data_IF_629438562439
#
_entry.id   IF_629438562439
#
_cell.length_a   1.000
_cell.length_b   1.000
_cell.length_c   1.000
_cell.angle_alpha   90.00
_cell.angle_beta   90.00
_cell.angle_gamma   90.00
#
_symmetry.space_group_name_H-M   'P 1'
#
loop_
_entity.id
_entity.type
_entity.pdbx_description
1 polymer ?
#
# COMPACT_ATOMS: atom_id res chain seq x y z
N UNK A 1 19.69 -3.96 -1.63
CA UNK A 1 18.50 -3.92 -0.94
C UNK A 1 17.51 -4.37 -2.28
N UNK A 2 16.78 -5.33 -1.68
CA UNK A 2 15.27 -5.46 -3.03
C UNK A 2 14.11 -4.37 -3.01
N UNK A 3 14.26 -3.85 -4.10
CA UNK A 3 12.88 -2.98 -3.77
C UNK A 3 11.96 -3.63 -3.72
N UNK A 4 10.71 -2.56 -2.80
CA UNK A 4 9.13 -3.23 -2.55
C UNK A 4 8.91 -3.64 -4.04
N UNK A 5 7.96 -4.68 -3.90
CA UNK A 5 7.30 -5.26 -4.94
C UNK A 5 6.14 -4.65 -5.21
N UNK A 6 6.17 -4.31 -6.87
CA UNK A 6 5.00 -3.11 -7.44
C UNK A 6 4.06 -3.91 -7.62
N UNK A 7 2.45 -3.15 -7.13
CA UNK A 7 1.37 -3.49 -7.61
C UNK A 7 1.06 -4.84 -8.48
N UNK A 8 1.74 -4.98 -9.70
CA UNK A 8 1.61 -5.62 -10.87
C UNK A 8 2.43 -7.20 -10.52
N UNK A 9 3.67 -6.85 -9.53
CA UNK A 9 4.55 -8.14 -8.98
C UNK A 9 3.69 -8.56 -8.07
N UNK A 10 2.51 -8.15 -6.85
CA UNK A 10 1.97 -9.04 -6.37
C UNK A 10 0.52 -9.06 -6.62
N UNK A 11 0.20 -8.75 -7.98
CA UNK A 11 -1.13 -9.18 -8.64
C UNK A 11 -0.58 -10.64 -9.00
N UNK A 12 0.38 -10.41 -9.62
CA UNK A 12 0.80 -11.68 -10.53
C UNK A 12 1.35 -13.16 -9.86
N UNK A 13 1.81 -12.48 -8.23
CA UNK A 13 1.95 -13.42 -7.67
C UNK A 13 0.59 -13.88 -6.72
N UNK A 14 -0.14 -13.41 -6.37
CA UNK A 14 -1.92 -13.98 -5.90
C UNK A 14 -2.39 -14.52 -7.03
N UNK A 15 -2.63 -14.20 -8.64
CA UNK A 15 -2.87 -14.80 -9.29
C UNK A 15 -2.55 -16.44 -9.79
N UNK A 16 -1.01 -16.20 -9.64
CA UNK A 16 -0.29 -17.91 -9.48
C UNK A 16 -0.31 -18.48 -8.52
N UNK A 17 -0.39 -18.23 -7.69
CA UNK A 17 -1.15 -18.92 -6.38
C UNK A 17 -2.52 -19.06 -6.65
N UNK A 18 -3.25 -18.57 -6.94
CA UNK A 18 -4.82 -18.89 -7.48
C UNK A 18 -4.93 -20.11 -8.58
N UNK A 19 -4.05 -20.01 -9.36
CA UNK A 19 -4.18 -21.01 -10.65
C UNK A 19 -3.46 -22.00 -9.98
N UNK A 20 -2.27 -22.21 -8.86
CA UNK A 20 -1.80 -23.70 -8.34
C UNK A 20 -2.97 -24.26 -7.45
N UNK A 21 -4.69 -24.40 -7.18
CA UNK A 21 -5.75 -24.21 -6.31
C UNK A 21 -6.58 -25.48 -7.21
N UNK A 22 -7.20 -26.37 -6.54
CA UNK A 22 -8.00 -26.96 -7.59
C UNK A 22 -9.34 -26.66 -7.35
N UNK A 23 -9.73 -26.24 -8.92
CA UNK A 23 -10.76 -25.49 -9.40
C UNK A 23 -12.11 -25.98 -8.79
N UNK A 24 -11.81 -27.47 -8.89
CA UNK A 24 -13.48 -28.31 -8.47
C UNK A 24 -13.60 -27.91 -7.18
N UNK A 25 -12.61 -27.92 -6.42
CA UNK A 25 -13.20 -27.14 -5.11
C UNK A 25 -13.65 -25.91 -4.58
N UNK A 26 -12.75 -24.83 -5.84
CA UNK A 26 -13.24 -23.38 -6.25
C UNK A 26 -13.61 -22.88 -7.21
N UNK A 27 -15.42 -23.21 -7.59
CA UNK A 27 -15.34 -22.79 -8.77
C UNK A 27 -15.50 -21.68 -9.24
N UNK A 28 -15.23 -20.34 -8.08
CA UNK A 28 -15.39 -19.14 -8.42
C UNK A 28 -13.83 -18.87 -8.41
N UNK A 29 -12.81 -19.74 -8.55
CA UNK A 29 -11.26 -19.37 -8.90
C UNK A 29 -11.08 -18.69 -10.38
N UNK A 30 -11.80 -19.19 -11.25
CA UNK A 30 -11.68 -18.91 -12.71
C UNK A 30 -11.98 -17.63 -12.95
N UNK A 31 -13.27 -17.31 -12.24
CA UNK A 31 -13.67 -15.92 -12.19
C UNK A 31 -12.58 -14.83 -11.47
N UNK A 32 -11.86 -15.14 -10.22
CA UNK A 32 -10.96 -14.15 -9.73
C UNK A 32 -9.93 -14.10 -10.68
N UNK A 33 -9.49 -15.32 -11.25
CA UNK A 33 -8.35 -15.20 -12.38
C UNK A 33 -8.20 -14.31 -12.91
N UNK A 34 -9.50 -14.54 -13.66
CA UNK A 34 -9.99 -13.73 -15.23
C UNK A 34 -9.63 -12.12 -14.66
N UNK A 35 -10.71 -11.86 -13.27
CA UNK A 35 -10.45 -10.38 -13.09
C UNK A 35 -8.88 -9.62 -12.57
N UNK A 36 -8.18 -10.50 -12.02
CA UNK A 36 -6.76 -10.10 -11.80
C UNK A 36 -6.01 -9.90 -13.02
N UNK A 37 -6.47 -11.22 -14.37
CA UNK A 37 -5.95 -10.45 -15.75
C UNK A 37 -6.08 -9.19 -16.40
N UNK A 38 -7.13 -8.50 -16.21
CA UNK A 38 -7.50 -7.29 -16.36
C UNK A 38 -6.93 -6.46 -15.29
N UNK A 39 -6.04 -6.51 -15.23
CA UNK A 39 -5.17 -5.81 -14.33
C UNK A 39 -5.56 -3.46 -14.14
N UNK A 40 -5.18 -3.74 -15.06
CA UNK A 40 -5.44 -2.46 -15.89
C UNK A 40 -6.97 -1.83 -15.42
N UNK A 41 -7.70 -2.29 -15.17
CA UNK A 41 -9.39 -2.32 -15.08
C UNK A 41 -9.73 -2.73 -13.59
N UNK A 42 -8.85 -3.15 -12.50
CA UNK A 42 -9.22 -3.65 -11.04
C UNK A 42 -9.09 -2.40 -10.28
N UNK A 43 -10.79 -2.34 -9.69
CA UNK A 43 -11.23 -1.58 -9.09
C UNK A 43 -11.25 -1.95 -7.38
N UNK A 44 -12.04 -0.87 -6.48
CA UNK A 44 -11.71 -1.35 -5.54
C UNK A 44 -12.68 -2.73 -5.00
N UNK A 45 -13.84 -2.39 -5.64
CA UNK A 45 -15.12 -3.75 -5.77
C UNK A 45 -14.53 -5.12 -6.38
N UNK A 46 -13.83 -5.00 -7.71
CA UNK A 46 -13.17 -6.18 -8.05
C UNK A 46 -11.99 -7.46 -7.15
N UNK A 47 -11.70 -5.87 -6.50
CA UNK A 47 -10.51 -6.40 -5.08
C UNK A 47 -11.35 -7.22 -3.82
N UNK A 48 -12.45 -6.51 -3.30
CA UNK A 48 -13.01 -6.45 -2.17
C UNK A 48 -13.90 -7.73 -2.42
N UNK A 49 -14.38 -8.10 -3.88
CA UNK A 49 -15.05 -9.55 -4.32
C UNK A 49 -13.81 -10.67 -3.75
N UNK A 50 -12.87 -10.30 -4.77
CA UNK A 50 -11.67 -11.49 -4.53
C UNK A 50 -11.11 -11.42 -2.84
N UNK A 51 -11.38 -10.70 -2.21
CA UNK A 51 -10.60 -10.61 -0.66
C UNK A 51 -11.53 -11.68 0.15
N UNK A 52 -13.40 -11.34 -0.62
CA UNK A 52 -14.26 -12.06 0.05
C UNK A 52 -14.33 -13.48 -0.01
N UNK A 53 -14.10 -13.77 -1.36
CA UNK A 53 -13.34 -15.01 -1.92
C UNK A 53 -12.06 -15.94 -0.88
N UNK A 54 -11.67 -15.33 -0.54
CA UNK A 54 -10.48 -15.97 -0.05
C UNK A 54 -10.77 -15.69 1.50
N UNK A 55 -11.30 -15.06 2.00
CA UNK A 55 -11.74 -14.97 3.88
C UNK A 55 -12.82 -16.50 3.34
N UNK A 56 -13.79 -16.28 2.87
CA UNK A 56 -14.89 -17.61 2.91
C UNK A 56 -14.79 -19.15 2.74
N UNK A 57 -13.81 -18.89 1.41
CA UNK A 57 -13.73 -20.11 0.59
C UNK A 57 -12.42 -20.70 1.20
N UNK A 58 -11.66 -19.72 0.78
CA UNK A 58 -10.37 -20.13 0.61
C UNK A 58 -9.46 -20.84 2.43
N UNK A 59 -9.34 -19.75 2.85
CA UNK A 59 -9.01 -19.69 3.87
C UNK A 59 -9.69 -20.68 5.06
N UNK A 60 -10.68 -20.97 5.00
CA UNK A 60 -11.50 -22.42 5.78
C UNK A 60 -11.26 -23.60 4.92
N UNK A 61 -11.23 -23.85 3.82
CA UNK A 61 -10.98 -24.73 3.42
C UNK A 61 -9.55 -25.71 3.19
N UNK A 62 -8.57 -24.78 3.41
CA UNK A 62 -6.86 -25.57 2.85
C UNK A 62 -6.49 -25.40 4.07
N UNK A 63 -5.29 -25.44 4.40
CA UNK A 63 -4.51 -26.15 5.97
C UNK A 63 -2.56 -25.78 5.39
N UNK A 64 -2.22 -25.27 6.20
CA UNK A 64 -1.10 -25.82 6.08
C UNK A 64 -0.45 -24.67 5.05
N UNK A 65 0.65 -25.00 4.19
CA UNK A 65 1.61 -24.17 3.16
C UNK A 65 0.29 -23.33 2.48
N UNK A 66 -0.51 -24.06 1.94
CA UNK A 66 -1.74 -22.94 0.91
C UNK A 66 -2.52 -22.02 2.10
N UNK A 67 -2.60 -22.02 2.99
CA UNK A 67 -3.74 -21.32 3.91
C UNK A 67 -2.76 -20.43 4.11
N UNK A 68 -1.51 -20.72 4.19
CA UNK A 68 -0.85 -19.23 4.70
C UNK A 68 -0.65 -18.00 3.45
N UNK A 69 -0.59 -19.10 2.36
CA UNK A 69 -0.42 -18.07 0.91
C UNK A 69 -2.23 -17.45 1.25
N UNK A 70 -3.14 -18.18 1.13
CA UNK A 70 -4.23 -17.67 1.22
C UNK A 70 -4.02 -16.31 1.86
N UNK A 71 -3.72 -15.97 3.30
CA UNK A 71 -3.68 -15.02 4.14
C UNK A 71 -2.28 -14.03 3.44
N UNK A 72 -1.53 -14.39 2.83
CA UNK A 72 -0.64 -13.50 2.23
C UNK A 72 -1.03 -12.97 0.92
N UNK A 73 -2.00 -13.46 0.32
CA UNK A 73 -2.78 -12.74 -0.56
C UNK A 73 -3.85 -11.94 -0.11
N UNK A 74 -4.33 -12.27 0.66
CA UNK A 74 -5.08 -11.37 1.33
C UNK A 74 -4.93 -10.48 1.65
N UNK A 75 -3.54 -10.11 2.37
CA UNK A 75 -3.45 -9.20 2.80
C UNK A 75 -2.68 -8.02 2.18
N UNK A 76 -2.06 -8.35 1.17
CA UNK A 76 -1.26 -8.02 -0.11
C UNK A 76 -2.82 -7.46 -1.20
N UNK A 77 -3.83 -8.50 -1.44
CA UNK A 77 -4.84 -6.82 -2.05
C UNK A 77 -5.58 -6.06 -0.84
N UNK A 78 -5.86 -6.43 0.41
CA UNK A 78 -5.63 -4.92 1.12
C UNK A 78 -5.04 -4.38 1.28
N UNK A 79 -3.24 -4.51 0.96
CA UNK A 79 -2.78 -3.31 0.57
C UNK A 79 -2.86 -2.74 -0.59
N UNK A 80 -3.03 -3.17 -1.96
CA UNK A 80 -3.13 -3.19 -2.82
C UNK A 80 -4.63 -1.90 -2.94
N UNK A 81 -5.63 -2.31 -2.63
CA UNK A 81 -7.20 -1.85 -2.50
C UNK A 81 -6.60 -0.67 -1.61
N UNK A 82 -6.12 0.01 -0.73
CA UNK A 82 -5.55 0.99 0.08
C UNK A 82 -5.02 2.16 -0.86
N UNK A 83 -4.10 1.35 -1.40
CA UNK A 83 -2.76 2.12 -2.14
C UNK A 83 -4.22 2.63 -3.17
N UNK A 84 -5.25 1.98 -4.23
CA UNK A 84 -6.36 2.88 -5.05
C UNK A 84 -6.55 3.75 -4.66
N UNK A 85 -6.77 3.70 -3.25
CA UNK A 85 -8.51 4.52 -2.62
C UNK A 85 -7.29 5.67 -2.38
N UNK A 86 -6.50 5.65 -2.05
CA UNK A 86 -5.61 7.20 -0.60
C UNK A 86 -4.33 7.60 -1.39
N UNK A 87 -3.50 6.75 -2.45
CA UNK A 87 -2.21 7.15 -2.34
C UNK A 87 -2.09 8.42 -3.63
N UNK A 88 -3.02 8.55 -4.34
CA UNK A 88 -3.16 10.46 -5.18
C UNK A 88 -3.54 11.19 -4.30
N UNK A 89 -4.12 11.13 -3.24
CA UNK A 89 -4.75 12.08 -2.13
C UNK A 89 -3.45 11.94 -1.63
N UNK A 90 -2.81 11.42 -0.72
CA UNK A 90 -1.48 11.51 0.13
C UNK A 90 -0.31 12.30 -1.20
N UNK A 91 -0.26 11.75 -2.54
CA UNK A 91 1.13 12.09 -3.16
C UNK A 91 0.57 13.41 -3.06
N UNK A 92 -0.36 13.94 -3.81
CA UNK A 92 -1.20 15.73 -3.78
C UNK A 92 -0.43 16.22 -3.18
N UNK A 93 -1.31 15.81 -1.13
CA UNK A 93 -0.78 16.61 -0.20
C UNK A 93 0.97 16.55 0.18
N UNK A 94 1.55 15.64 0.00
CA UNK A 94 3.27 15.76 -0.22
C UNK A 94 3.62 16.23 -0.75
N UNK A 95 3.51 16.45 -2.04
CA UNK A 95 3.69 17.16 -3.58
C UNK A 95 3.68 19.18 -2.93
N UNK A 96 2.10 18.99 -2.24
CA UNK A 96 1.86 20.66 -1.75
C UNK A 96 2.91 21.04 -0.37
N UNK A 97 3.46 20.07 0.66
CA UNK A 97 4.25 20.47 2.12
C UNK A 97 5.49 20.08 1.54
N UNK A 98 6.35 19.81 0.29
CA UNK A 98 7.16 19.50 -0.20
C UNK A 98 7.65 20.53 -0.69
N UNK A 99 6.44 21.43 -1.56
CA UNK A 99 6.56 22.65 -2.20
C UNK A 99 6.89 24.21 -1.18
N UNK A 100 5.76 23.60 -0.32
CA UNK A 100 5.88 24.96 0.66
C UNK A 100 7.79 24.75 1.42
N UNK A 101 8.30 23.79 1.98
CA UNK A 101 9.25 23.60 2.44
C UNK A 101 10.60 24.00 1.68
N UNK A 102 10.64 23.36 0.67
CA UNK A 102 11.39 23.68 -0.46
C UNK A 102 11.45 25.07 -1.35
N UNK A 103 10.07 25.90 -1.47
CA UNK A 103 9.91 26.79 -2.22
C UNK A 103 10.45 26.51 -3.63
N UNK A 104 9.93 25.51 -3.95
CA UNK A 104 10.18 25.08 -5.54
C UNK A 104 9.36 23.83 -5.87
N UNK A 105 8.40 24.31 -7.05
CA UNK A 105 7.39 22.74 -7.60
C UNK A 105 7.88 22.16 -8.33
N UNK A 106 7.93 21.10 -8.01
CA UNK A 106 7.83 19.94 -9.08
C UNK A 106 6.87 18.64 -9.24
N UNK A 107 8.03 17.33 -9.12
CA UNK A 107 6.93 16.25 -9.00
C UNK A 107 7.90 15.58 -8.12
N UNK A 108 7.11 14.81 -7.10
CA UNK A 108 7.25 14.07 -5.82
C UNK A 108 9.03 13.25 -5.81
N UNK A 109 9.12 12.89 -6.78
CA UNK A 109 10.55 12.20 -6.54
C UNK A 109 11.57 13.10 -7.39
N UNK A 110 11.61 14.39 -7.65
CA UNK A 110 12.65 15.52 -7.76
C UNK A 110 12.35 16.50 -6.53
N UNK A 111 11.18 16.41 -5.89
CA UNK A 111 10.91 17.10 -4.48
C UNK A 111 12.15 16.38 -3.38
N UNK A 112 11.12 15.22 -3.47
CA UNK A 112 12.21 14.61 -2.48
C UNK A 112 13.79 14.23 -2.47
N UNK A 113 14.17 14.27 -3.74
CA UNK A 113 15.70 14.30 -3.59
C UNK A 113 16.25 15.77 -3.48
N UNK A 114 16.18 16.94 -3.81
CA UNK A 114 16.10 18.02 -2.94
C UNK A 114 16.23 18.17 -1.69
N UNK A 115 15.28 17.38 -1.62
CA UNK A 115 14.93 17.60 0.51
C UNK A 115 16.40 16.81 1.09
N UNK A 116 16.35 15.79 0.78
CA UNK A 116 17.50 14.74 0.83
C UNK A 116 18.50 15.12 0.77
N UNK A 117 19.15 16.32 -0.16
CA UNK A 117 20.22 16.82 -0.75
C UNK A 117 20.26 18.08 0.36
N UNK A 118 19.64 19.01 0.87
CA UNK A 118 19.52 19.70 1.34
C UNK A 118 19.75 19.48 2.90
N UNK A 119 19.10 18.50 3.37
CA UNK A 119 19.50 18.44 4.83
C UNK A 119 20.68 17.44 4.67
N UNK A 120 21.22 16.64 3.86
CA UNK A 120 22.65 16.08 3.93
C UNK A 120 23.92 17.26 4.37
N UNK A 121 23.49 18.34 3.30
CA UNK A 121 24.05 19.82 2.89
C UNK A 121 23.98 20.53 4.75
N UNK A 122 23.41 19.88 4.99
CA UNK A 122 22.60 20.91 6.68
C UNK A 122 21.64 22.60 6.50
N UNK A 123 21.50 22.68 4.96
CA UNK A 123 20.61 23.65 5.25
C UNK A 123 19.07 23.95 5.53
N UNK A 124 18.66 22.88 5.85
CA UNK A 124 17.36 22.57 6.67
C UNK A 124 17.64 21.91 7.87
N UNK A 125 17.72 22.46 9.41
CA UNK A 125 17.99 21.62 9.91
C UNK A 125 17.17 21.04 10.59
N UNK A 126 17.53 20.42 11.17
CA UNK A 126 16.64 18.68 12.00
C UNK A 126 15.54 19.29 12.76
N UNK A 127 15.92 20.57 13.61
CA UNK A 127 15.14 21.24 14.43
C UNK A 127 13.71 22.61 13.56
N UNK A 128 13.68 22.28 12.70
CA UNK A 128 12.68 22.88 11.83
C UNK A 128 11.53 21.96 11.81
N UNK A 129 10.36 22.73 12.32
CA UNK A 129 8.91 22.57 12.52
C UNK A 129 8.25 21.44 11.26
N UNK A 130 8.47 22.66 10.09
CA UNK A 130 8.18 21.90 8.81
C UNK A 130 8.45 20.94 8.82
N UNK A 131 9.96 20.49 8.27
CA UNK A 131 10.25 19.38 7.86
C UNK A 131 9.67 18.14 9.13
N UNK A 132 9.63 18.49 10.61
CA UNK A 132 9.39 17.47 11.43
C UNK A 132 7.87 16.83 11.01
N UNK A 133 6.60 18.10 10.59
CA UNK A 133 5.61 17.58 10.27
C UNK A 133 5.26 17.19 8.91
N UNK A 134 6.32 17.30 7.99
CA UNK A 134 6.53 16.66 7.13
C UNK A 134 6.54 15.26 6.78
N UNK A 135 7.62 14.83 7.34
CA UNK A 135 8.64 13.46 7.59
C UNK A 135 7.33 12.85 8.29
N UNK A 136 6.64 13.41 9.65
CA UNK A 136 5.50 13.17 10.64
C UNK A 136 4.43 12.05 9.18
N UNK A 137 3.83 13.49 8.67
CA UNK A 137 2.86 12.92 7.61
C UNK A 137 2.98 12.14 6.75
N UNK A 138 4.32 12.34 6.21
CA UNK A 138 4.15 11.09 4.73
C UNK A 138 4.39 9.63 5.20
N UNK A 139 5.15 9.81 6.87
CA UNK A 139 4.83 8.71 7.34
C UNK A 139 3.95 8.02 7.97
N UNK A 140 3.03 8.67 8.18
CA UNK A 140 1.47 7.98 8.61
C UNK A 140 0.64 8.02 7.71
N UNK A 141 1.15 8.43 6.38
CA UNK A 141 0.26 8.11 5.21
C UNK A 141 0.31 6.74 4.74
N UNK A 142 1.77 6.58 4.71
CA UNK A 142 2.61 5.36 4.08
C UNK A 142 2.24 4.41 5.34
N UNK A 143 1.86 4.55 6.17
CA UNK A 143 1.25 3.28 7.47
C UNK A 143 0.03 3.04 7.34
N UNK A 144 -0.94 3.94 6.71
CA UNK A 144 -2.57 3.86 7.21
C UNK A 144 -2.49 3.08 6.17
N UNK A 145 -1.59 3.11 4.76
CA UNK A 145 -2.06 2.08 3.79
C UNK A 145 -0.91 0.59 3.67
N UNK A 146 0.20 0.15 4.35
CA UNK A 146 0.89 -0.75 4.25
C UNK A 146 0.47 -1.45 5.81
N UNK A 147 0.34 -0.80 6.71
CA UNK A 147 0.33 -1.64 8.07
C UNK A 147 -1.10 -0.51 8.54
N UNK A 148 -2.19 -0.58 8.73
CA UNK A 148 -3.44 -0.13 9.05
C UNK A 148 -3.15 -0.69 11.04
N UNK A 149 -3.35 -1.57 11.25
CA UNK A 149 -3.05 -1.92 12.16
C UNK A 149 -1.89 -2.65 13.03
N UNK A 150 -0.66 -1.63 12.81
CA UNK A 150 0.38 -1.54 13.39
C UNK A 150 0.20 -0.37 14.96
N UNK A 151 0.78 -1.67 15.96
CA UNK A 151 0.65 -1.00 17.19
C UNK A 151 1.39 0.47 17.29
N UNK A 152 2.05 0.50 16.32
CA UNK A 152 2.97 2.36 16.57
C UNK A 152 1.76 3.10 15.63
N UNK A 153 1.30 2.82 14.40
CA UNK A 153 0.23 3.93 14.26
C UNK A 153 -0.58 3.94 14.71
N UNK A 154 -1.35 2.74 15.75
CA UNK A 154 -2.46 3.26 16.12
C UNK A 154 -2.07 3.99 17.39
N UNK A 155 -1.09 3.49 17.79
CA UNK A 155 -0.59 4.71 19.37
C UNK A 155 -0.69 5.99 18.71
N UNK A 156 0.15 6.63 17.39
CA UNK A 156 0.28 7.62 16.71
C UNK A 156 -1.25 8.42 16.93
N UNK A 157 -2.12 7.71 15.88
CA UNK A 157 -2.99 7.96 16.19
C UNK A 157 -4.11 8.69 17.06
N UNK A 158 -3.88 7.95 17.86
CA UNK A 158 -4.64 7.61 19.81
C UNK A 158 -3.99 9.75 20.47
N UNK A 159 -2.72 9.37 19.85
CA UNK A 159 -1.97 10.66 20.23
C UNK A 159 -2.35 11.56 19.46
N UNK A 160 -2.80 11.67 18.48
CA UNK A 160 -3.51 13.15 17.55
C UNK A 160 -2.92 13.48 16.79
N UNK A 161 -1.49 12.49 15.98
CA UNK A 161 -1.35 12.54 14.72
C UNK A 161 -1.88 12.44 13.77
N UNK A 162 -1.75 12.99 12.65
CA UNK A 162 -2.48 13.27 11.01
C UNK A 162 -2.29 11.95 10.32
N UNK A 163 -3.87 11.58 9.67
CA UNK A 163 -3.25 10.73 9.21
C UNK A 163 -3.31 11.22 7.51
N UNK A 164 -2.93 12.14 7.13
CA UNK A 164 -2.28 12.58 6.15
C UNK A 164 -1.36 13.56 5.66
#
# INVERSE_FOLDING_TARGET
MRSEPTIDELIISIKNFLESLNIEIFPDIKKNIKILNEINEIDDLKINEIIDFINNDLINNLSGHDRFYAFVARNSLQIIQREINLANDYEEKEIIRLEKLLKKKGNIKDLNKLLCEKISNKEINRDNNDLKDHLVRTTMAKLSIDQPNYSGYLKAIKDGYSRD
#
